data_IF_909733791204
#
_entry.id   IF_909733791204
#
_cell.length_a   1.000
_cell.length_b   1.000
_cell.length_c   1.000
_cell.angle_alpha   90.00
_cell.angle_beta   90.00
_cell.angle_gamma   90.00
#
_symmetry.space_group_name_H-M   'P 1'
#
loop_
_entity.id
_entity.type
_entity.pdbx_description
1 polymer ?
#
# COMPACT_ATOMS: atom_id res chain seq x y z
N UNK A 1 0.49 -5.02 17.66
CA UNK A 1 1.31 -4.62 15.96
C UNK A 1 0.83 -3.23 15.49
N UNK A 2 1.67 -2.45 15.53
CA UNK A 2 1.59 -1.14 14.87
C UNK A 2 1.45 -1.78 13.17
N UNK A 3 0.24 -0.75 12.70
CA UNK A 3 -0.11 -1.45 11.26
C UNK A 3 1.16 -0.23 10.61
N UNK A 4 1.62 -1.19 9.54
CA UNK A 4 2.80 -0.47 8.11
C UNK A 4 2.01 0.38 7.93
N UNK A 5 2.82 1.77 7.90
CA UNK A 5 2.52 2.81 7.21
C UNK A 5 2.25 2.59 5.47
N UNK A 6 0.64 3.55 5.78
CA UNK A 6 0.12 3.29 4.44
C UNK A 6 -0.71 4.16 3.96
N UNK A 7 -0.45 4.62 2.66
CA UNK A 7 -0.59 5.68 1.71
C UNK A 7 -1.38 5.33 0.74
N UNK A 8 -3.11 5.56 1.27
CA UNK A 8 -4.34 5.23 -0.19
C UNK A 8 -4.21 6.61 -1.17
N UNK A 9 -4.39 6.31 -2.24
CA UNK A 9 -4.79 7.21 -3.26
C UNK A 9 -6.02 6.94 -4.03
N UNK A 10 -7.19 7.55 -4.08
CA UNK A 10 -7.95 7.69 -5.20
C UNK A 10 -8.16 8.44 -6.00
N UNK A 11 -8.84 8.02 -7.63
CA UNK A 11 -9.17 9.21 -8.46
C UNK A 11 -8.02 9.43 -9.08
N UNK A 12 -6.58 9.00 -8.92
CA UNK A 12 -5.43 9.08 -9.81
C UNK A 12 -5.23 7.85 -11.06
N UNK A 13 -4.96 8.50 -12.39
CA UNK A 13 -4.38 7.09 -13.20
C UNK A 13 -3.13 7.05 -12.91
N UNK A 14 -2.59 5.70 -13.39
CA UNK A 14 -1.66 4.99 -13.51
C UNK A 14 -0.26 5.82 -13.37
N UNK A 15 -0.41 6.26 -14.24
CA UNK A 15 0.87 7.76 -14.26
C UNK A 15 1.03 8.54 -12.99
N UNK A 16 -0.24 8.94 -12.49
CA UNK A 16 0.28 9.81 -11.45
C UNK A 16 0.65 9.17 -10.21
N UNK A 17 0.02 8.48 -10.34
CA UNK A 17 0.30 7.13 -8.74
C UNK A 17 1.33 6.81 -8.77
N UNK A 18 2.17 6.21 -9.90
CA UNK A 18 3.58 5.47 -10.10
C UNK A 18 4.75 7.28 -10.25
N UNK A 19 4.08 8.42 -10.32
CA UNK A 19 4.71 9.57 -10.26
C UNK A 19 5.11 9.83 -8.78
N UNK A 20 3.60 9.48 -7.82
CA UNK A 20 3.50 9.84 -6.41
C UNK A 20 4.56 8.83 -5.79
N UNK A 21 4.23 7.55 -6.01
CA UNK A 21 4.99 6.53 -5.35
C UNK A 21 6.59 6.55 -5.67
N UNK A 22 7.22 7.38 -6.61
CA UNK A 22 8.24 7.85 -7.04
C UNK A 22 9.16 8.55 -5.99
N UNK A 23 8.34 9.82 -6.15
CA UNK A 23 8.62 11.46 -5.26
C UNK A 23 8.57 10.72 -3.92
N UNK A 24 7.65 9.85 -3.19
CA UNK A 24 7.56 9.31 -1.74
C UNK A 24 8.52 8.38 -2.02
N UNK A 25 9.00 7.35 -2.65
CA UNK A 25 10.14 6.61 -2.02
C UNK A 25 11.44 6.91 -2.62
N UNK A 26 11.75 8.09 -3.05
CA UNK A 26 12.92 9.66 -2.98
C UNK A 26 12.97 10.05 -1.61
N UNK A 27 11.95 10.08 -0.53
CA UNK A 27 12.85 10.68 0.73
C UNK A 27 13.22 9.72 1.35
N UNK A 28 14.74 10.13 2.03
CA UNK A 28 15.06 9.85 2.94
C UNK A 28 14.28 9.24 4.16
N UNK A 29 14.50 8.47 4.89
CA UNK A 29 14.30 8.11 6.34
C UNK A 29 12.52 7.46 6.31
N UNK A 30 12.28 7.71 5.30
CA UNK A 30 10.99 7.03 4.74
C UNK A 30 10.82 5.60 5.40
N UNK A 31 9.69 5.01 6.40
CA UNK A 31 9.55 3.87 6.77
C UNK A 31 9.48 2.57 5.81
N UNK A 32 8.76 1.44 5.53
CA UNK A 32 8.30 0.91 5.11
C UNK A 32 6.64 1.27 4.65
N UNK A 33 6.46 1.25 3.31
CA UNK A 33 5.21 1.71 3.00
C UNK A 33 4.58 0.93 2.24
N UNK A 34 3.19 0.85 2.72
CA UNK A 34 2.16 0.34 1.74
C UNK A 34 1.43 1.44 1.06
N UNK A 35 1.78 1.03 -0.58
CA UNK A 35 1.43 1.92 -1.40
C UNK A 35 -0.58 1.10 -1.90
N UNK A 36 -1.23 1.75 -2.04
CA UNK A 36 -2.85 1.47 -2.35
C UNK A 36 -3.64 2.41 -3.46
N UNK A 37 -4.56 1.68 -4.34
CA UNK A 37 -5.64 2.71 -4.32
C UNK A 37 -6.35 2.42 -4.32
N UNK A 38 -7.40 3.42 -4.50
CA UNK A 38 -9.06 2.71 -4.17
C UNK A 38 -9.56 2.71 -5.37
N UNK A 39 -10.09 1.22 -4.80
CA UNK A 39 -11.10 0.33 -6.37
C UNK A 39 -12.66 0.51 -5.70
N UNK A 40 -13.48 0.18 -6.99
CA UNK A 40 -14.94 0.38 -7.37
C UNK A 40 -15.13 -0.84 -5.57
N UNK A 41 -14.38 -1.79 -5.22
CA UNK A 41 -14.74 -2.55 -3.94
C UNK A 41 -14.80 -1.78 -2.94
N UNK A 42 -13.35 -1.35 -2.67
CA UNK A 42 -12.82 -0.89 -1.19
C UNK A 42 -13.42 0.52 -1.34
N UNK A 43 -13.93 1.00 -1.78
CA UNK A 43 -14.68 2.51 -1.89
C UNK A 43 -15.55 2.56 -0.85
N UNK A 44 -16.41 1.02 -0.63
CA UNK A 44 -17.48 1.17 0.54
C UNK A 44 -17.22 0.62 1.74
N UNK A 45 -15.84 0.53 1.57
CA UNK A 45 -14.96 -0.33 3.35
C UNK A 45 -14.72 0.89 3.98
N UNK A 46 -14.69 0.27 5.46
CA UNK A 46 -13.93 1.15 6.49
C UNK A 46 -12.42 1.67 6.09
N UNK A 47 -11.79 2.47 6.57
CA UNK A 47 -11.05 2.91 6.26
C UNK A 47 -9.98 1.86 7.28
N UNK A 48 -10.29 1.27 8.49
CA UNK A 48 -9.66 0.07 9.31
C UNK A 48 -10.21 -1.24 8.41
N UNK A 49 -11.21 -1.55 7.79
CA UNK A 49 -11.24 -2.86 6.67
C UNK A 49 -10.30 -2.51 6.04
N UNK A 50 -10.11 -1.70 5.11
CA UNK A 50 -9.02 -1.58 4.12
C UNK A 50 -7.68 -1.72 4.56
N UNK A 51 -7.24 -0.96 5.84
CA UNK A 51 -5.79 -1.25 6.14
C UNK A 51 -5.57 -2.47 6.60
N UNK A 52 -6.59 -3.14 7.54
CA UNK A 52 -6.45 -4.26 7.25
C UNK A 52 -6.46 -5.80 6.06
N UNK A 53 -6.67 -5.07 5.44
CA UNK A 53 -6.47 -6.35 3.98
C UNK A 53 -5.24 -6.02 3.54
N UNK A 54 -4.79 -4.45 3.51
CA UNK A 54 -3.89 -4.17 3.12
C UNK A 54 -2.22 -4.99 3.46
N UNK A 55 -2.64 -4.79 4.80
CA UNK A 55 -1.48 -5.36 5.75
C UNK A 55 -1.37 -7.09 5.82
N UNK A 56 -2.72 -7.51 5.81
CA UNK A 56 -2.56 -8.93 5.41
C UNK A 56 -1.59 -9.55 3.88
N UNK A 57 -2.25 -9.05 2.71
CA UNK A 57 -1.97 -8.52 1.48
C UNK A 57 0.11 -8.31 1.69
N UNK A 58 0.41 -7.76 2.15
CA UNK A 58 1.60 -7.44 2.44
C UNK A 58 2.51 -8.51 3.09
N UNK A 59 1.52 -9.03 4.38
CA UNK A 59 2.54 -10.36 4.86
C UNK A 59 2.55 -11.54 4.19
N UNK A 60 1.46 -11.59 3.41
CA UNK A 60 1.89 -12.56 2.43
C UNK A 60 2.39 -12.41 1.49
N UNK A 61 2.44 -11.34 0.54
CA UNK A 61 3.80 -10.99 -0.53
C UNK A 61 4.94 -11.00 0.00
N UNK A 62 5.64 -10.85 1.54
CA UNK A 62 6.44 -11.12 2.04
C UNK A 62 7.08 -12.14 2.11
N UNK A 63 6.54 -12.98 2.48
CA UNK A 63 6.34 -14.59 2.79
C UNK A 63 6.50 -15.64 1.42
N UNK A 64 6.05 -14.83 0.44
CA UNK A 64 5.91 -15.55 -0.67
C UNK A 64 7.71 -15.27 -1.31
N UNK A 65 7.84 -14.26 -1.53
CA UNK A 65 9.57 -13.45 -1.83
C UNK A 65 10.79 -14.07 -0.89
N UNK A 66 10.33 -14.37 0.54
CA UNK A 66 10.98 -15.02 1.27
C UNK A 66 11.14 -16.91 0.93
N UNK A 67 10.32 -17.36 0.36
CA UNK A 67 9.89 -18.37 0.15
C UNK A 67 10.75 -18.96 -1.23
N UNK A 68 11.11 -18.01 -2.45
CA UNK A 68 11.96 -17.66 -3.27
C UNK A 68 13.08 -17.72 -3.65
N UNK A 69 13.85 -17.18 -2.15
CA UNK A 69 14.70 -16.99 -2.23
C UNK A 69 15.63 -18.30 -1.52
#
# INVERSE_FOLDING_TARGET
MSDISTIIMDGFTNEQTLKIMRAIKSLEGMPEIIFATVTETSKKWTVEELIKELNLEHEEMKKYKENKK
#
